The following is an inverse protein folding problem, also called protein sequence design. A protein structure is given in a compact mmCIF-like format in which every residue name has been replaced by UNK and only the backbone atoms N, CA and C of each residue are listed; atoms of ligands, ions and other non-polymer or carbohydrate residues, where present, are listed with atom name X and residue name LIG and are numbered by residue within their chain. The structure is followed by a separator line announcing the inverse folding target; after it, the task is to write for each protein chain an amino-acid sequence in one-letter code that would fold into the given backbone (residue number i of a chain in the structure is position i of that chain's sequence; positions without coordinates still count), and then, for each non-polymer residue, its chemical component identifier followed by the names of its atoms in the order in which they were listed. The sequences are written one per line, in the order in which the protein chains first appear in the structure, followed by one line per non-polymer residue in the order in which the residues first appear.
data_IF_175867753580
#
_entry.id   IF_175867753580
#
_cell.length_a   1.000
_cell.length_b   1.000
_cell.length_c   1.000
_cell.angle_alpha   90.00
_cell.angle_beta   90.00
_cell.angle_gamma   90.00
#
_symmetry.space_group_name_H-M   'P 1'
#
loop_
_entity.id
_entity.type
_entity.pdbx_description
1 polymer ?
#
# COMPACT_ATOMS: atom_id res chain seq x y z
N UNK A 1 47.37 45.41 70.94
CA UNK A 1 47.54 43.75 70.41
C UNK A 1 45.61 43.08 70.42
N UNK A 2 44.72 43.31 69.84
CA UNK A 2 43.28 42.67 70.20
C UNK A 2 42.72 43.06 68.83
N UNK A 3 43.27 43.05 67.65
CA UNK A 3 42.32 43.21 66.17
C UNK A 3 42.35 41.81 65.32
N UNK A 4 43.64 41.21 65.77
CA UNK A 4 43.84 39.89 65.01
C UNK A 4 42.98 38.42 64.94
N UNK A 5 42.59 38.40 66.18
CA UNK A 5 41.16 37.34 66.42
C UNK A 5 39.76 37.70 65.75
N UNK A 6 39.62 38.32 65.53
CA UNK A 6 37.64 38.52 65.13
C UNK A 6 37.78 38.21 63.68
N UNK A 7 38.75 38.57 62.74
CA UNK A 7 38.90 38.29 61.15
C UNK A 7 38.92 36.80 61.04
N UNK A 8 39.55 35.93 62.04
CA UNK A 8 40.15 34.70 61.68
C UNK A 8 38.54 33.95 61.56
N UNK A 9 37.63 34.35 63.03
CA UNK A 9 36.75 33.68 63.59
C UNK A 9 35.84 33.51 62.77
N UNK A 10 35.45 35.08 61.96
CA UNK A 10 34.59 35.00 60.66
C UNK A 10 34.92 34.32 59.59
N UNK A 11 35.80 34.26 59.38
CA UNK A 11 36.21 33.76 58.09
C UNK A 11 36.26 32.10 57.72
N UNK A 12 35.98 31.55 59.15
CA UNK A 12 35.88 30.07 59.52
C UNK A 12 34.18 29.57 59.41
N UNK A 13 33.57 30.99 59.93
CA UNK A 13 31.93 30.72 59.97
C UNK A 13 31.48 30.91 58.64
N UNK A 14 31.76 31.44 57.92
CA UNK A 14 31.43 31.91 56.61
C UNK A 14 31.87 30.25 55.43
N UNK A 15 33.31 29.62 55.71
CA UNK A 15 33.76 29.03 54.99
C UNK A 15 32.65 26.89 55.74
N UNK A 16 32.06 27.27 56.79
CA UNK A 16 31.78 26.23 57.51
C UNK A 16 30.15 26.34 56.84
N UNK A 17 29.23 27.73 56.62
CA UNK A 17 28.14 27.44 56.26
C UNK A 17 28.35 27.58 55.05
N UNK A 18 29.10 27.98 53.76
CA UNK A 18 29.25 28.04 52.36
C UNK A 18 28.84 26.08 52.40
N UNK A 19 30.04 25.51 52.82
CA UNK A 19 29.84 24.31 52.29
C UNK A 19 28.58 23.11 53.04
N UNK A 20 27.78 23.37 53.87
CA UNK A 20 26.75 23.10 54.10
C UNK A 20 25.80 23.20 53.11
N UNK A 21 25.70 23.96 52.53
CA UNK A 21 24.57 24.36 51.22
C UNK A 21 24.91 23.55 49.76
N UNK A 22 26.42 22.93 49.35
CA UNK A 22 25.90 22.60 48.19
C UNK A 22 26.15 20.74 48.15
N UNK A 23 25.71 20.31 49.44
CA UNK A 23 25.56 18.70 49.23
C UNK A 23 24.01 18.45 49.34
N UNK A 24 23.31 19.08 49.52
CA UNK A 24 21.50 18.40 49.23
C UNK A 24 20.92 18.59 48.07
N UNK A 25 21.12 19.56 47.48
CA UNK A 25 20.48 19.94 45.79
C UNK A 25 21.02 18.88 44.72
N UNK A 26 21.83 18.92 44.45
CA UNK A 26 22.41 17.81 43.40
C UNK A 26 22.34 15.94 43.65
N UNK A 27 21.98 15.34 45.02
CA UNK A 27 21.68 14.59 44.82
C UNK A 27 20.01 14.38 44.89
N UNK A 28 19.14 15.51 44.90
CA UNK A 28 17.88 15.06 44.58
C UNK A 28 17.55 15.43 42.87
N UNK A 29 18.60 16.28 42.38
CA UNK A 29 18.04 16.47 41.22
C UNK A 29 18.55 15.37 39.71
N UNK A 30 19.81 15.03 40.17
CA UNK A 30 20.38 13.37 40.26
C UNK A 30 19.16 12.61 39.53
N UNK A 31 18.56 11.97 41.10
CA UNK A 31 17.28 11.35 41.02
C UNK A 31 16.09 11.72 40.15
N UNK A 32 16.33 12.82 40.36
CA UNK A 32 14.68 13.95 39.43
C UNK A 32 15.10 13.24 37.81
N UNK A 33 16.34 13.37 37.62
CA UNK A 33 16.54 12.84 36.23
C UNK A 33 16.55 11.45 35.39
N UNK A 34 17.40 10.66 36.82
CA UNK A 34 17.19 8.83 36.83
C UNK A 34 15.69 8.79 36.86
N UNK A 35 15.14 9.32 37.31
CA UNK A 35 13.21 8.50 37.31
C UNK A 35 12.32 9.24 35.92
N UNK A 36 13.14 10.47 35.65
CA UNK A 36 12.24 11.31 34.32
C UNK A 36 12.75 9.84 33.11
N UNK A 37 13.80 9.70 33.11
CA UNK A 37 15.04 8.59 31.88
C UNK A 37 14.01 7.58 32.01
N UNK A 38 13.81 6.93 33.21
CA UNK A 38 13.50 5.44 33.69
C UNK A 38 11.96 5.05 32.83
N UNK A 39 11.17 6.56 33.41
CA UNK A 39 9.64 7.05 32.66
C UNK A 39 9.47 6.43 31.19
N UNK A 40 10.63 7.60 30.75
CA UNK A 40 10.59 7.99 29.63
C UNK A 40 10.73 6.37 28.67
N UNK A 41 11.89 5.58 29.25
CA UNK A 41 12.20 4.16 28.47
C UNK A 41 10.90 3.47 28.72
N UNK A 42 10.18 3.71 30.00
CA UNK A 42 8.54 2.63 30.24
C UNK A 42 7.86 3.33 29.21
N UNK A 43 7.56 4.16 28.95
CA UNK A 43 6.56 4.73 27.99
C UNK A 43 7.16 4.49 26.65
N UNK A 44 8.51 4.98 26.21
CA UNK A 44 8.70 3.99 24.92
C UNK A 44 8.88 2.28 24.71
N UNK A 45 8.94 1.89 25.90
CA UNK A 45 8.86 0.28 25.59
C UNK A 45 7.33 -0.35 25.79
N UNK A 46 6.39 0.65 26.07
CA UNK A 46 4.56 0.37 26.14
C UNK A 46 4.47 0.83 24.73
N UNK A 47 4.81 1.71 23.54
CA UNK A 47 4.72 2.24 22.75
C UNK A 47 5.06 0.85 21.49
N UNK A 48 6.35 0.23 21.77
CA UNK A 48 7.16 -0.19 20.82
C UNK A 48 5.77 -1.66 21.07
N UNK A 49 5.71 -2.44 22.00
CA UNK A 49 5.09 -3.41 22.59
C UNK A 49 3.26 -3.08 21.97
N UNK A 50 3.05 -2.26 21.72
CA UNK A 50 1.93 -1.71 21.09
C UNK A 50 2.22 -2.04 19.66
N UNK A 51 2.94 -1.17 19.32
CA UNK A 51 3.09 -1.27 17.25
C UNK A 51 3.11 -3.11 16.95
N UNK A 52 4.20 -3.80 18.50
CA UNK A 52 4.18 -5.12 17.83
C UNK A 52 3.04 -6.15 17.66
N UNK A 53 1.91 -5.71 19.14
CA UNK A 53 1.09 -6.39 19.02
C UNK A 53 -0.22 -6.00 18.27
N UNK A 54 -0.16 -4.74 17.72
CA UNK A 54 -1.53 -4.61 17.49
C UNK A 54 -1.28 -5.10 15.59
N UNK A 55 -2.29 -6.33 15.88
CA UNK A 55 -2.34 -7.08 14.43
C UNK A 55 -2.46 -6.37 13.56
N UNK A 56 -1.86 -6.03 12.09
CA UNK A 56 -2.12 -5.11 11.26
C UNK A 56 -3.19 -6.12 10.48
N UNK A 57 -4.51 -5.75 10.37
CA UNK A 57 -5.29 -5.89 9.65
C UNK A 57 -5.33 -6.32 8.37
N UNK A 58 -5.39 -7.54 8.10
CA UNK A 58 -4.47 -7.95 6.11
C UNK A 58 -5.30 -6.58 5.58
N UNK A 59 -4.75 -5.80 4.57
CA UNK A 59 -5.82 -5.11 3.82
C UNK A 59 -6.24 -6.19 2.81
N UNK A 60 -7.56 -6.69 2.99
CA UNK A 60 -8.81 -7.34 2.72
C UNK A 60 -8.57 -7.02 0.95
N UNK A 61 -7.92 -7.20 -0.29
CA UNK A 61 -7.95 -6.67 -1.58
C UNK A 61 -7.93 -7.82 -2.62
N UNK A 62 -8.53 -7.64 -3.92
CA UNK A 62 -8.25 -8.21 -5.18
C UNK A 62 -7.25 -7.04 -5.63
N UNK A 63 -6.69 -7.75 -6.41
CA UNK A 63 -5.95 -6.87 -7.56
C UNK A 63 -6.08 -7.98 -8.66
N UNK A 64 -6.31 -6.81 -10.19
CA UNK A 64 -6.16 -7.62 -11.26
C UNK A 64 -5.03 -6.43 -12.32
N UNK A 65 -4.24 -7.44 -13.11
CA UNK A 65 -3.78 -6.61 -14.00
C UNK A 65 -3.43 -7.55 -15.33
N UNK A 66 -2.38 -7.13 -16.11
CA UNK A 66 -2.65 -8.00 -17.49
C UNK A 66 -0.59 -8.15 -17.41
N UNK A 67 -0.55 -9.28 -19.01
CA UNK A 67 0.72 -9.16 -19.12
C UNK A 67 0.74 -9.05 -20.33
N UNK A 68 1.81 -9.12 -21.01
CA UNK A 68 2.36 -9.94 -22.16
C UNK A 68 2.12 -11.16 -22.73
N UNK A 69 2.89 -11.59 -24.12
CA UNK A 69 2.46 -13.07 -24.00
C UNK A 69 3.72 -14.14 -23.62
N UNK A 70 4.64 -13.13 -23.13
CA UNK A 70 6.01 -13.62 -22.03
C UNK A 70 5.56 -13.62 -20.74
N UNK A 71 4.29 -13.05 -20.37
CA UNK A 71 4.33 -13.07 -19.09
C UNK A 71 4.55 -11.51 -18.18
N UNK A 72 5.31 -10.51 -19.23
CA UNK A 72 6.00 -9.29 -18.84
C UNK A 72 5.21 -8.37 -19.16
N UNK A 73 5.34 -7.33 -18.72
CA UNK A 73 5.13 -5.80 -18.62
C UNK A 73 6.08 -4.68 -19.82
N UNK A 74 6.35 -5.50 -20.63
CA UNK A 74 7.46 -4.48 -21.59
C UNK A 74 7.00 -4.48 -23.05
N UNK A 75 6.83 -5.72 -23.72
CA UNK A 75 6.24 -5.96 -24.71
C UNK A 75 4.79 -5.75 -25.29
N UNK A 76 4.25 -4.98 -24.43
CA UNK A 76 2.65 -4.86 -24.71
C UNK A 76 2.46 -4.22 -26.01
N UNK A 77 1.30 -4.67 -27.46
CA UNK A 77 1.32 -3.44 -28.76
C UNK A 77 0.71 -2.20 -27.80
N UNK A 78 1.40 -1.31 -28.66
CA UNK A 78 0.87 0.10 -28.97
C UNK A 78 0.55 0.65 -30.11
N UNK A 79 0.65 -0.74 -31.31
CA UNK A 79 0.20 -0.11 -32.73
C UNK A 79 -0.02 -1.35 -33.05
N UNK A 80 -0.87 -1.81 -34.14
CA UNK A 80 -1.66 -3.04 -34.95
C UNK A 80 -1.57 -2.27 -36.32
N UNK A 81 -1.66 -3.28 -37.16
CA UNK A 81 -2.19 -2.97 -38.57
C UNK A 81 -3.16 -3.79 -38.79
N UNK A 82 -4.67 -3.25 -39.45
CA UNK A 82 -5.67 -4.22 -39.69
C UNK A 82 -5.60 -4.76 -40.54
N UNK A 83 -5.92 -5.93 -39.75
CA UNK A 83 -6.18 -6.68 -40.88
C UNK A 83 -4.72 -7.99 -41.39
N UNK A 84 -3.50 -7.09 -40.46
CA UNK A 84 -2.47 -8.04 -40.48
C UNK A 84 -1.95 -8.47 -39.21
N UNK A 85 -2.05 -8.24 -38.49
CA UNK A 85 -1.28 -8.03 -36.91
C UNK A 85 -2.49 -7.48 -35.69
N UNK A 86 -3.74 -7.43 -35.92
CA UNK A 86 -4.48 -6.80 -35.52
C UNK A 86 -5.42 -7.87 -34.19
N UNK A 87 -4.26 -8.71 -34.44
CA UNK A 87 -4.54 -9.87 -33.22
C UNK A 87 -3.66 -10.47 -32.43
N UNK A 88 -3.43 -10.64 -30.96
CA UNK A 88 -2.27 -11.01 -30.12
C UNK A 88 -2.81 -11.19 -29.05
N UNK A 89 -2.21 -12.34 -28.38
CA UNK A 89 -2.41 -12.85 -27.22
C UNK A 89 -1.47 -12.15 -25.97
N UNK A 90 -2.40 -11.95 -25.27
CA UNK A 90 -1.99 -11.37 -23.21
C UNK A 90 -2.14 -12.23 -22.43
N UNK A 91 -2.42 -12.11 -21.01
CA UNK A 91 -2.20 -12.76 -20.17
C UNK A 91 -3.12 -11.46 -19.13
N UNK A 92 -4.42 -12.17 -18.39
CA UNK A 92 -4.64 -11.30 -17.72
C UNK A 92 -4.81 -12.05 -16.19
N UNK A 93 -4.53 -11.38 -14.92
CA UNK A 93 -4.35 -11.78 -13.65
C UNK A 93 -5.10 -11.51 -12.87
N UNK A 94 -5.38 -12.52 -11.95
CA UNK A 94 -6.09 -12.00 -10.65
C UNK A 94 -5.97 -12.59 -9.03
N UNK A 95 -5.24 -11.78 -8.56
CA UNK A 95 -5.04 -11.97 -7.08
C UNK A 95 -6.13 -11.78 -5.81
N UNK A 96 -6.53 -12.62 -4.83
CA UNK A 96 -7.44 -12.80 -3.86
C UNK A 96 -6.52 -12.54 -2.58
N UNK A 97 -7.20 -11.59 -1.72
CA UNK A 97 -6.32 -11.10 -0.64
C UNK A 97 -7.46 -10.81 0.24
N UNK A 98 -8.41 -11.34 0.28
CA UNK A 98 -10.03 -11.25 0.94
C UNK A 98 -9.76 -12.08 2.12
N UNK A 99 -8.79 -13.04 2.50
CA UNK A 99 -9.32 -13.88 3.90
C UNK A 99 -10.37 -15.28 3.74
N UNK A 100 -10.62 -15.27 2.49
CA UNK A 100 -11.70 -16.01 2.14
C UNK A 100 -11.80 -16.37 0.64
N UNK A 101 -12.18 -17.83 0.09
CA UNK A 101 -12.11 -18.07 -1.08
C UNK A 101 -13.33 -17.52 -1.92
N UNK A 102 -13.16 -16.62 -2.87
CA UNK A 102 -14.10 -15.60 -3.78
C UNK A 102 -14.38 -16.14 -4.78
N UNK A 103 -15.36 -16.33 -5.67
CA UNK A 103 -15.77 -16.85 -7.22
C UNK A 103 -15.68 -14.75 -8.01
N UNK A 104 -15.03 -15.25 -8.85
CA UNK A 104 -14.56 -13.95 -9.88
C UNK A 104 -14.78 -14.02 -11.07
N UNK A 105 -15.56 -12.76 -11.48
CA UNK A 105 -15.30 -12.65 -12.96
C UNK A 105 -14.61 -11.49 -13.90
N UNK A 106 -14.43 -11.59 -14.35
CA UNK A 106 -13.38 -10.61 -15.82
C UNK A 106 -13.87 -10.69 -16.89
N UNK A 107 -14.42 -9.60 -17.03
CA UNK A 107 -15.45 -8.61 -18.27
C UNK A 107 -13.99 -7.97 -18.91
N UNK A 108 -13.76 -8.41 -20.27
CA UNK A 108 -12.97 -7.61 -21.26
C UNK A 108 -13.96 -6.93 -22.33
N UNK A 109 -13.18 -5.64 -22.44
CA UNK A 109 -14.15 -5.07 -23.34
C UNK A 109 -13.16 -3.80 -24.16
N UNK A 110 -13.74 -4.01 -25.33
CA UNK A 110 -13.09 -2.71 -25.99
C UNK A 110 -13.94 -1.53 -26.27
N UNK A 111 -13.29 -0.44 -26.12
CA UNK A 111 -13.92 1.49 -26.42
C UNK A 111 -13.19 1.81 -27.55
N UNK A 112 -13.45 2.84 -27.53
CA UNK A 112 -13.05 4.33 -28.16
C UNK A 112 -12.31 4.76 -27.52
N UNK A 113 -11.78 4.82 -26.08
CA UNK A 113 -11.00 5.61 -25.25
C UNK A 113 -11.72 6.66 -24.93
N UNK A 114 -12.73 7.16 -25.38
CA UNK A 114 -13.65 8.41 -25.13
C UNK A 114 -14.42 8.58 -23.91
N UNK A 115 -14.47 7.29 -23.36
CA UNK A 115 -15.89 6.90 -22.07
C UNK A 115 -14.72 7.19 -20.53
N UNK A 116 -15.21 7.37 -19.73
CA UNK A 116 -15.07 7.39 -18.34
C UNK A 116 -13.68 6.49 -18.04
N UNK A 117 -12.85 7.03 -17.07
CA UNK A 117 -11.99 5.97 -16.48
C UNK A 117 -12.55 5.37 -15.34
N UNK A 118 -13.49 4.68 -15.42
CA UNK A 118 -14.10 3.37 -14.62
C UNK A 118 -14.84 2.45 -15.02
N UNK A 119 -15.83 1.84 -14.68
CA UNK A 119 -17.18 0.83 -14.88
C UNK A 119 -17.35 1.43 -16.66
N UNK A 120 -16.43 0.45 -17.99
CA UNK A 120 -17.24 0.96 -19.16
C UNK A 120 -18.88 0.52 -19.43
N UNK A 121 -19.14 1.10 -20.32
CA UNK A 121 -20.21 0.82 -20.85
C UNK A 121 -20.55 -0.09 -22.05
N UNK A 122 -19.22 0.05 -22.61
CA UNK A 122 -18.93 -1.25 -23.64
C UNK A 122 -19.25 -3.07 -23.27
N UNK A 123 -19.81 -3.55 -24.16
CA UNK A 123 -20.38 -4.94 -24.14
C UNK A 123 -19.27 -5.77 -24.28
N UNK A 124 -19.08 -6.33 -22.69
CA UNK A 124 -18.16 -7.47 -22.88
C UNK A 124 -18.02 -8.59 -24.44
N UNK A 125 -16.49 -8.43 -24.90
CA UNK A 125 -16.30 -9.38 -25.76
C UNK A 125 -16.00 -10.69 -25.15
N UNK A 126 -15.37 -10.43 -23.99
CA UNK A 126 -15.25 -12.09 -23.51
C UNK A 126 -14.94 -11.84 -22.19
N UNK A 127 -15.80 -13.01 -21.50
CA UNK A 127 -15.85 -13.11 -19.86
C UNK A 127 -15.45 -14.09 -19.88
N UNK A 128 -14.47 -13.91 -18.05
CA UNK A 128 -13.76 -15.33 -17.79
C UNK A 128 -14.52 -15.35 -16.29
N UNK A 129 -14.75 -16.68 -15.66
CA UNK A 129 -15.27 -16.59 -14.52
C UNK A 129 -14.34 -17.88 -13.56
N UNK A 130 -13.26 -17.58 -12.13
CA UNK A 130 -12.73 -18.66 -11.39
C UNK A 130 -13.09 -18.16 -10.26
N UNK A 131 -13.19 -19.69 -9.98
CA UNK A 131 -12.74 -19.64 -8.13
C UNK A 131 -11.08 -19.66 -7.87
N UNK A 132 -11.11 -18.50 -6.86
CA UNK A 132 -9.57 -18.41 -6.17
C UNK A 132 -9.68 -18.04 -4.88
N UNK A 133 -8.57 -19.19 -4.37
CA UNK A 133 -8.92 -19.10 -2.65
C UNK A 133 -8.03 -17.84 -2.05
N UNK A 134 -8.04 -17.45 -0.75
CA UNK A 134 -7.52 -16.42 0.01
C UNK A 134 -5.73 -16.88 -0.37
N UNK A 135 -4.63 -15.89 -0.64
CA UNK A 135 -3.63 -16.23 -1.34
C UNK A 135 -3.29 -16.30 -2.45
N UNK A 136 -4.11 -17.44 -2.97
CA UNK A 136 -3.67 -17.51 -4.31
C UNK A 136 -4.34 -16.43 -5.74
N UNK A 137 -3.41 -16.86 -6.67
CA UNK A 137 -3.28 -15.85 -7.90
C UNK A 137 -3.77 -16.68 -8.87
N UNK A 138 -4.41 -16.18 -9.92
CA UNK A 138 -5.04 -16.83 -11.44
C UNK A 138 -4.62 -15.91 -12.42
N UNK A 139 -4.40 -16.69 -13.66
CA UNK A 139 -3.43 -16.41 -14.74
C UNK A 139 -4.14 -17.01 -16.02
N UNK A 140 -5.17 -16.29 -16.80
CA UNK A 140 -5.17 -16.58 -18.11
C UNK A 140 -4.94 -16.17 -19.43
N UNK A 141 -4.57 -16.67 -20.52
CA UNK A 141 -4.12 -16.09 -21.68
C UNK A 141 -5.37 -16.19 -22.20
N UNK A 142 -5.64 -14.96 -22.80
CA UNK A 142 -6.92 -14.04 -23.58
C UNK A 142 -6.00 -13.43 -25.25
N UNK A 143 -6.73 -14.06 -26.05
CA UNK A 143 -6.70 -13.36 -27.65
C UNK A 143 -7.54 -12.36 -27.62
N UNK A 144 -6.98 -11.27 -28.16
CA UNK A 144 -7.66 -9.88 -28.56
C UNK A 144 -7.38 -9.57 -30.06
N UNK A 145 -8.61 -8.90 -30.89
CA UNK A 145 -8.44 -9.06 -32.11
C UNK A 145 -8.80 -7.24 -31.96
N UNK A 146 -8.20 -6.31 -32.29
CA UNK A 146 -8.51 -4.88 -32.51
C UNK A 146 -9.14 -4.83 -34.04
N UNK A 147 -10.58 -4.80 -34.05
CA UNK A 147 -11.51 -4.35 -35.73
C UNK A 147 -11.52 -3.17 -36.27
N UNK A 148 -11.30 -1.70 -35.22
CA UNK A 148 -11.95 -0.70 -35.66
C UNK A 148 -10.45 0.54 -35.64
N UNK A 149 -10.47 0.98 -36.69
CA UNK A 149 -9.33 2.04 -36.40
C UNK A 149 -9.17 3.27 -35.61
N UNK A 150 -8.02 3.71 -35.19
CA UNK A 150 -7.64 4.30 -34.26
C UNK A 150 -8.11 3.95 -32.90
N UNK A 151 -7.87 4.59 -32.08
CA UNK A 151 -7.24 4.46 -30.46
C UNK A 151 -8.48 3.90 -29.96
N UNK A 152 -7.90 2.39 -29.68
CA UNK A 152 -8.58 1.31 -29.00
C UNK A 152 -8.45 0.99 -27.60
N UNK A 153 -9.21 0.92 -26.44
CA UNK A 153 -8.79 1.01 -25.41
C UNK A 153 -9.59 -0.74 -24.93
N UNK A 154 -8.60 -1.56 -24.75
CA UNK A 154 -9.03 -2.74 -24.26
C UNK A 154 -8.77 -2.71 -22.53
N UNK A 155 -10.15 -3.03 -21.96
CA UNK A 155 -10.45 -2.93 -20.84
C UNK A 155 -10.74 -4.04 -19.74
N UNK A 156 -10.07 -4.27 -18.93
CA UNK A 156 -10.42 -5.48 -17.93
C UNK A 156 -11.26 -5.14 -16.46
N UNK A 157 -12.36 -5.40 -16.25
CA UNK A 157 -13.11 -5.34 -15.55
C UNK A 157 -13.47 -6.44 -14.22
N UNK A 158 -12.85 -6.30 -13.00
CA UNK A 158 -13.38 -7.09 -11.92
C UNK A 158 -14.46 -7.15 -11.14
N UNK A 159 -15.08 -8.06 -11.38
CA UNK A 159 -16.32 -8.46 -10.80
C UNK A 159 -16.32 -9.50 -9.31
N UNK A 160 -17.22 -9.56 -8.45
CA UNK A 160 -16.96 -10.37 -7.07
C UNK A 160 -18.54 -11.03 -7.36
N UNK A 161 -18.61 -12.32 -7.19
CA UNK A 161 -20.22 -12.88 -7.46
C UNK A 161 -20.22 -12.20 -5.50
N UNK A 162 -21.70 -11.76 -5.77
CA UNK A 162 -22.35 -11.93 -4.37
C UNK A 162 -22.97 -13.10 -3.86
N UNK A 163 -22.62 -13.53 -2.35
CA UNK A 163 -23.08 -14.52 -1.83
C UNK A 163 -24.85 -14.50 -1.83
N UNK A 164 -25.51 -13.35 -1.77
CA UNK A 164 -26.71 -13.15 -1.50
C UNK A 164 -27.82 -13.18 -2.45
N UNK A 165 -27.26 -12.63 -3.58
CA UNK A 165 -28.42 -12.95 -4.75
C UNK A 165 -27.59 -13.86 -5.85
N UNK A 166 -26.03 -14.10 -5.86
CA UNK A 166 -25.52 -14.88 -7.02
C UNK A 166 -25.19 -14.25 -8.25
N UNK A 167 -25.51 -12.70 -7.95
CA UNK A 167 -24.93 -12.10 -9.21
C UNK A 167 -23.99 -11.27 -8.97
N UNK A 168 -23.19 -10.92 -10.01
CA UNK A 168 -21.19 -10.50 -9.92
C UNK A 168 -21.72 -9.32 -9.78
N UNK A 169 -20.98 -8.67 -8.68
CA UNK A 169 -21.07 -6.86 -8.55
C UNK A 169 -19.40 -6.19 -8.75
N UNK A 170 -19.45 -5.49 -9.27
CA UNK A 170 -17.95 -4.90 -9.42
C UNK A 170 -17.61 -4.20 -8.45
N UNK A 171 -15.95 -4.44 -8.16
CA UNK A 171 -15.55 -4.43 -7.37
C UNK A 171 -14.67 -2.95 -7.44
N UNK A 172 -15.28 -2.32 -8.37
CA UNK A 172 -14.09 -0.99 -8.88
C UNK A 172 -12.42 -1.09 -9.27
N UNK A 173 -11.90 -2.41 -8.87
CA UNK A 173 -10.88 -2.64 -9.64
C UNK A 173 -10.72 -2.96 -11.35
N UNK A 174 -10.54 -2.52 -11.98
CA UNK A 174 -9.74 -2.49 -13.30
C UNK A 174 -8.72 -2.20 -13.72
N UNK A 175 -8.23 -2.56 -14.87
CA UNK A 175 -6.73 -2.31 -15.85
C UNK A 175 -7.31 -1.71 -17.04
N UNK A 176 -6.19 -1.06 -18.21
CA UNK A 176 -6.70 -1.25 -19.46
C UNK A 176 -5.03 -0.74 -19.76
N UNK A 177 -5.52 -1.00 -21.52
CA UNK A 177 -4.17 -1.04 -22.48
C UNK A 177 -4.84 -0.39 -23.47
N UNK A 178 -4.33 0.99 -23.95
CA UNK A 178 -4.32 1.98 -25.21
C UNK A 178 -3.35 1.44 -26.27
N UNK A 179 -4.33 0.43 -27.74
CA UNK A 179 -3.77 0.14 -29.07
C UNK A 179 -4.22 0.88 -29.76
N UNK A 180 -3.58 1.64 -30.98
CA UNK A 180 -3.45 2.48 -31.91
C UNK A 180 -3.62 1.61 -33.30
N UNK A 181 -4.71 1.44 -33.69
CA UNK A 181 -5.30 0.88 -35.56
C UNK A 181 -4.71 1.05 -36.69
N UNK A 182 -3.93 1.33 -36.93
CA UNK A 182 -3.66 1.86 -38.15
C UNK A 182 -3.68 1.13 -39.49
N UNK A 183 -4.36 1.48 -40.73
CA UNK A 183 -4.10 1.19 -41.98
C UNK A 183 -2.85 0.46 -42.70
N UNK A 184 -2.73 -0.51 -43.26
CA UNK A 184 -1.87 -1.40 -44.11
C UNK A 184 -1.44 -0.09 -45.00
N UNK A 185 -0.07 0.51 -45.08
CA UNK A 185 0.18 1.04 -46.16
C UNK A 185 0.10 0.33 -47.98
#
# INVERSE_FOLDING_TARGET
MAKKNSDDFMEKKIKKTAKSTKSSSSSNEEKTVIATIVIAVVIMSALVVQLVLTPIDPAYCSAIYYLDSDKQTENLPKTVILNQNSTFSMWVGVENQNGTTLDYQVQIKIDDGNGPLNQSSAIAIKTLNQTINDGDVWEEEVEITIDQLGTNRIIFELFIRNATDSEYDYTGNWVHLSVEAIEAP
#
